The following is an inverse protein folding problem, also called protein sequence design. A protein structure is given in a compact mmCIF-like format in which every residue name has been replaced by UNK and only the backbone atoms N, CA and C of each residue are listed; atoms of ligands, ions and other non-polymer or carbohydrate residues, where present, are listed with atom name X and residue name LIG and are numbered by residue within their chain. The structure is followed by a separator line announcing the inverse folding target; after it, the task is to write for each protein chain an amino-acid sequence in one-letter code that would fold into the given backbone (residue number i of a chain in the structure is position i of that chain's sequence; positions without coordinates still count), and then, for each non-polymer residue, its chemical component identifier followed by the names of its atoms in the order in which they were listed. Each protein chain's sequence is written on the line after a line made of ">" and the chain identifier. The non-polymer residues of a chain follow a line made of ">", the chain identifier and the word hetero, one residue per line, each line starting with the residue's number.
data_IF_423496755997
#
_entry.id   IF_423496755997
#
_cell.length_a   1.000
_cell.length_b   1.000
_cell.length_c   1.000
_cell.angle_alpha   90.00
_cell.angle_beta   90.00
_cell.angle_gamma   90.00
#
_symmetry.space_group_name_H-M   'P 1'
#
loop_
_entity.id
_entity.type
_entity.pdbx_description
1 polymer ?
#
# COMPACT_ATOMS: atom_id res chain seq x y z
N UNK A 1 4.50 16.30 -6.50
CA UNK A 1 3.69 15.03 -5.61
C UNK A 1 3.23 13.90 -6.35
N UNK A 2 4.16 12.76 -5.83
CA UNK A 2 3.71 11.60 -6.65
C UNK A 2 2.43 10.74 -5.91
N UNK A 3 1.25 10.23 -6.79
CA UNK A 3 0.71 9.53 -6.25
C UNK A 3 0.43 8.12 -6.90
N UNK A 4 0.44 6.81 -5.69
CA UNK A 4 0.46 5.61 -6.05
C UNK A 4 -1.14 4.83 -5.14
N UNK A 5 -1.50 4.04 -6.37
CA UNK A 5 -2.53 3.19 -6.12
C UNK A 5 -2.69 2.11 -6.57
N UNK A 6 -2.38 1.39 -4.96
CA UNK A 6 -2.60 -0.19 -4.52
C UNK A 6 -3.45 -1.00 -3.88
N UNK A 7 -3.59 -2.16 -3.98
CA UNK A 7 -4.34 -2.82 -3.04
C UNK A 7 -3.89 -4.25 -2.40
N UNK A 8 -4.67 -4.98 -1.42
CA UNK A 8 -4.17 -6.05 -1.39
C UNK A 8 -5.50 -6.76 -1.00
N UNK A 9 -5.52 -8.07 -1.94
CA UNK A 9 -6.49 -9.14 -1.82
C UNK A 9 -6.81 -9.93 -0.72
N UNK A 10 -7.87 -10.43 -0.49
CA UNK A 10 -8.38 -10.96 1.27
C UNK A 10 -8.14 -12.05 1.02
N UNK A 11 -7.50 -12.66 2.06
CA UNK A 11 -7.80 -14.29 2.64
C UNK A 11 -9.30 -14.85 2.91
N UNK A 12 -9.83 -14.64 3.39
CA UNK A 12 -11.10 -14.38 3.25
C UNK A 12 -12.26 -13.70 3.78
N UNK A 13 -13.46 -13.86 2.94
CA UNK A 13 -14.72 -13.15 2.55
C UNK A 13 -15.41 -12.44 4.11
N UNK A 14 -14.65 -13.01 4.97
CA UNK A 14 -15.47 -12.34 6.45
C UNK A 14 -15.33 -10.71 6.65
N UNK A 15 -16.42 -10.28 6.36
CA UNK A 15 -16.99 -8.94 6.36
C UNK A 15 -16.16 -8.31 7.86
N UNK A 16 -15.18 -7.75 7.99
CA UNK A 16 -15.48 -6.40 8.92
C UNK A 16 -16.16 -5.04 8.81
N UNK A 17 -16.30 -4.51 9.51
CA UNK A 17 -17.13 -2.73 9.17
C UNK A 17 -16.18 -2.25 8.23
N UNK A 18 -16.45 -1.91 7.32
CA UNK A 18 -15.76 -1.48 6.28
C UNK A 18 -14.57 -0.11 7.02
N UNK A 19 -15.54 0.71 7.43
CA UNK A 19 -14.54 2.34 8.11
C UNK A 19 -13.56 1.53 9.25
N UNK A 20 -14.32 0.58 9.74
CA UNK A 20 -12.97 0.09 11.00
C UNK A 20 -12.01 -0.39 10.46
N UNK A 21 -12.01 -1.12 9.17
CA UNK A 21 -11.30 -1.56 8.69
C UNK A 21 -10.09 -0.68 8.02
N UNK A 22 -10.59 0.35 7.10
CA UNK A 22 -10.03 1.23 6.35
C UNK A 22 -9.44 2.13 7.52
N UNK A 23 -9.74 2.69 8.66
CA UNK A 23 -9.23 3.37 9.83
C UNK A 23 -7.84 2.01 10.19
N UNK A 24 -8.16 0.99 10.64
CA UNK A 24 -6.72 0.08 10.78
C UNK A 24 -5.77 -0.21 9.68
N UNK A 25 -6.16 -0.17 8.71
CA UNK A 25 -5.57 -0.52 7.52
C UNK A 25 -4.41 0.78 7.59
N UNK A 26 -4.88 1.94 7.54
CA UNK A 26 -4.21 3.05 7.57
C UNK A 26 -3.24 3.50 8.56
N UNK A 27 -3.46 3.53 10.00
CA UNK A 27 -2.73 3.58 11.15
C UNK A 27 -1.34 2.07 10.80
N UNK A 28 -1.97 1.09 10.80
CA UNK A 28 -0.84 0.16 10.39
C UNK A 28 -0.15 0.14 8.92
N UNK A 29 -0.35 1.48 7.87
CA UNK A 29 0.72 1.89 7.03
C UNK A 29 1.45 3.32 7.89
N UNK A 30 0.69 3.88 8.50
CA UNK A 30 1.46 5.37 8.97
C UNK A 30 2.66 4.76 10.57
N UNK A 31 2.27 3.62 11.29
CA UNK A 31 3.00 2.82 12.08
C UNK A 31 3.91 2.20 11.38
N UNK A 32 4.20 1.73 10.13
CA UNK A 32 5.52 1.51 9.31
C UNK A 32 6.19 2.63 8.50
N UNK A 33 5.56 3.52 8.20
CA UNK A 33 6.11 4.68 7.57
C UNK A 33 7.47 5.46 8.45
N UNK A 34 8.45 5.44 7.45
CA UNK A 34 9.57 6.40 8.17
C UNK A 34 9.71 7.88 7.21
N UNK A 35 10.47 8.90 8.13
CA UNK A 35 10.42 10.12 7.24
C UNK A 35 11.29 10.18 6.32
N UNK A 36 12.08 8.92 5.51
CA UNK A 36 13.29 8.59 4.74
C UNK A 36 11.30 8.03 3.37
N UNK A 37 10.74 7.86 3.89
CA UNK A 37 10.01 7.38 2.70
C UNK A 37 8.82 8.41 1.95
N UNK A 38 9.15 9.51 2.91
CA UNK A 38 8.88 10.87 2.52
C UNK A 38 7.05 10.37 1.68
N UNK A 39 5.99 9.62 2.72
CA UNK A 39 4.86 9.55 3.07
C UNK A 39 4.26 10.57 3.02
N UNK A 40 3.41 10.96 3.02
CA UNK A 40 3.19 12.52 2.50
C UNK A 40 1.16 12.64 3.25
N UNK A 41 0.25 11.39 2.73
CA UNK A 41 -0.82 10.83 2.55
C UNK A 41 -1.23 9.73 2.54
N UNK A 42 -1.79 9.06 3.34
CA UNK A 42 -2.46 7.45 2.79
C UNK A 42 -3.96 7.41 3.40
N UNK A 43 -4.56 6.76 2.22
CA UNK A 43 -6.37 7.06 2.15
C UNK A 43 -6.48 5.09 1.63
N UNK A 44 -7.23 4.90 2.78
CA UNK A 44 -7.74 3.53 2.05
C UNK A 44 -9.35 3.27 2.04
N UNK A 45 -9.79 2.03 1.11
CA UNK A 45 -11.21 1.69 0.85
C UNK A 45 -10.96 0.39 0.54
N UNK A 46 -12.29 -0.04 1.25
CA UNK A 46 -12.57 -1.36 1.81
C UNK A 46 -13.32 -1.64 0.19
N UNK A 47 -12.83 -2.45 -0.26
CA UNK A 47 -13.57 -3.01 -1.31
C UNK A 47 -14.14 -4.91 -0.58
N UNK A 48 -15.01 -5.26 -1.34
CA UNK A 48 -15.39 -6.66 -0.76
C UNK A 48 -14.76 -7.76 -0.80
N UNK A 49 -13.67 -7.98 -2.15
CA UNK A 49 -12.77 -9.09 -1.89
C UNK A 49 -11.22 -7.93 -1.32
N UNK A 50 -11.38 -7.17 -1.51
CA UNK A 50 -9.90 -6.47 -1.60
C UNK A 50 -10.02 -4.77 -0.40
N UNK A 51 -8.38 -4.66 -0.16
CA UNK A 51 -8.28 -3.00 0.14
C UNK A 51 -7.46 -2.58 -0.41
N UNK A 52 -7.73 -0.94 -1.18
CA UNK A 52 -6.92 -0.28 -2.21
C UNK A 52 -6.62 0.49 -1.30
N UNK A 53 -5.94 0.99 -1.27
CA UNK A 53 -5.04 2.02 -0.98
C UNK A 53 -4.55 3.61 -1.86
N UNK A 54 -4.44 4.47 -1.78
CA UNK A 54 -4.27 5.75 -2.35
C UNK A 54 -2.97 6.28 -1.16
N UNK A 55 -1.92 6.23 -1.95
CA UNK A 55 -0.67 7.09 -1.03
C UNK A 55 0.06 8.07 -1.95
N UNK A 56 0.25 9.39 -0.83
CA UNK A 56 1.00 10.18 -1.45
C UNK A 56 2.12 10.77 -0.99
N UNK A 57 3.29 11.07 -2.04
CA UNK A 57 4.34 11.09 -1.66
C UNK A 57 4.82 12.31 -2.18
N UNK A 58 5.69 12.77 -1.61
CA UNK A 58 6.95 14.10 -2.21
C UNK A 58 7.56 13.58 -3.11
N UNK A 59 7.73 14.21 -4.01
CA UNK A 59 8.28 14.14 -5.51
C UNK A 59 9.56 14.06 -5.27
N UNK A 60 10.47 13.15 -6.21
CA UNK A 60 12.24 13.02 -5.85
C UNK A 60 12.46 13.36 -6.92
N UNK A 61 13.43 13.82 -7.32
CA UNK A 61 14.32 13.95 -7.82
C UNK A 61 14.39 13.46 -9.17
N UNK A 62 14.49 12.92 -10.40
CA UNK A 62 14.92 11.93 -11.15
C UNK A 62 16.30 11.38 -10.54
N UNK A 63 16.74 10.45 -10.55
CA UNK A 63 18.29 9.58 -10.91
C UNK A 63 18.08 9.41 -8.80
N UNK A 64 17.41 9.44 -7.85
CA UNK A 64 17.47 8.91 -6.71
C UNK A 64 16.87 7.48 -6.80
N UNK A 65 17.42 6.67 -6.14
CA UNK A 65 17.51 4.88 -6.57
C UNK A 65 15.95 4.91 -5.93
N UNK A 66 14.69 5.05 -5.81
CA UNK A 66 13.37 4.42 -5.81
C UNK A 66 12.30 5.27 -6.28
N UNK A 67 11.77 4.69 -7.06
CA UNK A 67 10.27 5.41 -7.40
C UNK A 67 9.50 5.53 -6.66
N UNK A 68 8.05 6.19 -6.65
CA UNK A 68 7.07 6.13 -5.86
C UNK A 68 6.54 5.16 -5.38
N UNK A 69 6.46 4.18 -6.53
CA UNK A 69 5.88 2.97 -6.30
C UNK A 69 7.02 1.61 -5.66
N UNK A 70 8.08 1.99 -6.05
CA UNK A 70 9.16 1.09 -4.93
C UNK A 70 8.97 0.87 -3.23
N UNK A 71 8.76 2.45 -3.04
CA UNK A 71 8.37 3.16 -1.49
C UNK A 71 7.20 2.38 -1.25
N UNK A 72 6.34 2.82 -1.82
CA UNK A 72 5.02 2.39 -1.46
C UNK A 72 5.19 0.70 -1.59
N UNK A 73 5.43 -0.27 -2.53
CA UNK A 73 5.35 -1.49 -2.01
C UNK A 73 6.53 -1.80 -0.60
N UNK A 74 7.50 -1.06 -0.74
CA UNK A 74 8.14 -1.72 0.59
C UNK A 74 7.58 -1.45 1.97
N UNK A 75 7.46 0.09 1.90
CA UNK A 75 5.62 -0.05 3.38
C UNK A 75 4.92 -0.73 3.12
N UNK A 76 4.29 -1.18 2.31
CA UNK A 76 2.78 -2.01 2.16
C UNK A 76 3.26 -3.54 2.54
N UNK A 77 4.92 -3.86 2.35
CA UNK A 77 5.05 -5.05 2.40
C UNK A 77 6.06 -5.45 3.78
N UNK A 78 6.41 -3.89 4.68
CA UNK A 78 6.78 -4.07 6.11
C UNK A 78 5.29 -4.30 6.79
N UNK A 79 4.49 -3.21 6.50
CA UNK A 79 3.38 -3.40 7.35
C UNK A 79 2.74 -4.14 7.21
N UNK A 80 2.46 -5.44 6.51
CA UNK A 80 1.74 -6.84 6.16
C UNK A 80 2.58 -7.80 6.89
N UNK A 81 3.70 -7.51 7.03
CA UNK A 81 4.68 -8.19 7.37
C UNK A 81 4.40 -8.47 9.09
N UNK A 82 4.55 -6.75 9.34
CA UNK A 82 4.57 -6.15 10.59
C UNK A 82 3.33 -6.40 11.96
N UNK A 83 1.90 -6.02 10.74
CA UNK A 83 0.74 -6.27 11.44
C UNK A 83 0.49 -7.63 11.57
N UNK A 84 -0.10 -7.50 12.93
CA UNK A 84 -0.76 -9.40 12.41
C UNK A 84 -2.12 -9.27 11.70
N UNK A 85 -2.84 -7.64 12.01
CA UNK A 85 -3.87 -7.85 11.12
C UNK A 85 -4.12 -7.99 9.59
N UNK A 86 -2.84 -7.14 9.33
CA UNK A 86 -3.09 -7.25 7.70
C UNK A 86 -2.47 -8.65 6.90
N UNK A 87 -1.57 -9.44 7.91
CA UNK A 87 -1.40 -10.54 7.48
C UNK A 87 -2.17 -11.56 7.90
N UNK A 88 -2.85 -11.60 8.87
CA UNK A 88 -3.88 -12.74 8.86
C UNK A 88 -5.52 -12.23 7.69
N UNK A 89 -5.89 -10.79 7.19
CA UNK A 89 -7.10 -10.44 6.37
C UNK A 89 -6.16 -10.61 4.83
N UNK A 90 -4.77 -10.33 4.77
CA UNK A 90 -4.52 -10.62 3.41
C UNK A 90 -3.77 -10.70 2.85
N UNK A 91 -3.88 -11.16 1.17
CA UNK A 91 -2.50 -11.53 0.60
C UNK A 91 -1.06 -10.62 0.82
N UNK A 92 0.06 -10.94 0.60
CA UNK A 92 0.92 -10.03 0.66
C UNK A 92 0.96 -9.26 -0.61
N UNK A 93 1.46 -8.18 -0.70
CA UNK A 93 1.36 -7.74 -2.24
C UNK A 93 2.21 -8.46 -3.17
N UNK A 94 1.18 -9.27 -4.19
CA UNK A 94 2.52 -9.84 -5.24
C UNK A 94 3.42 -8.69 -5.80
N UNK A 95 4.53 -8.92 -6.59
CA UNK A 95 5.70 -8.15 -6.99
C UNK A 95 4.99 -7.74 -8.27
N UNK A 96 4.42 -6.06 -8.47
CA UNK A 96 4.21 -6.15 -9.46
C UNK A 96 5.18 -6.06 -10.47
N UNK A 97 5.04 -7.44 -11.62
CA UNK A 97 6.00 -6.48 -12.79
C UNK A 97 5.44 -5.75 -13.61
N UNK A 98 6.56 -4.75 -13.64
CA UNK A 98 6.15 -3.56 -14.45
C UNK A 98 5.18 -3.89 -15.69
N UNK A 99 3.76 -3.72 -15.84
CA UNK A 99 3.28 -3.85 -16.72
C UNK A 99 4.19 -2.97 -18.12
N UNK A 100 5.09 -4.11 -19.06
CA UNK A 100 5.71 -3.68 -20.00
C UNK A 100 5.31 -2.61 -21.26
N UNK A 101 4.78 -1.54 -21.70
CA UNK A 101 4.70 -0.79 -22.42
C UNK A 101 4.99 -1.64 -23.58
N UNK A 102 4.06 -2.08 -24.64
CA UNK A 102 4.27 -2.11 -25.34
C UNK A 102 4.51 -1.44 -26.04
N UNK A 103 5.95 -1.39 -26.76
CA UNK A 103 6.23 -0.23 -27.64
C UNK A 103 5.99 -0.44 -28.44
N UNK A 104 5.32 1.27 -29.49
CA UNK A 104 5.09 1.23 -30.98
C UNK A 104 5.69 0.43 -31.93
#
# INVERSE_FOLDING_TARGET
>A
MDVVHTGLERRRTAQAAAATEEAEAVDALWAHAVPGDGLEHVTARSCADRIDFLLFYLSRPPGRDSDAADRARRLITAAHRASPLLHQRYLPLEPSTPAGHPGY
#
